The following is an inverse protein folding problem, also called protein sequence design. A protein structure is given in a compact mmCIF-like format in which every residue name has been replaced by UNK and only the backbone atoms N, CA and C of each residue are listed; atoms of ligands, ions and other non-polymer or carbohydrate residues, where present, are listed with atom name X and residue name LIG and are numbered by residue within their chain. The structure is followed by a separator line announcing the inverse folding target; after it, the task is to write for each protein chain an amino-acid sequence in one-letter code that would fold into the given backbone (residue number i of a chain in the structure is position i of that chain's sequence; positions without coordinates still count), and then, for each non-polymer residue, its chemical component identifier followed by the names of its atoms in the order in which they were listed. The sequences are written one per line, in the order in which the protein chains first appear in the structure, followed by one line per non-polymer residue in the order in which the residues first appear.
data_IF_532365893142
#
_entry.id   IF_532365893142
#
_cell.length_a   1.000
_cell.length_b   1.000
_cell.length_c   1.000
_cell.angle_alpha   90.00
_cell.angle_beta   90.00
_cell.angle_gamma   90.00
#
_symmetry.space_group_name_H-M   'P 1'
#
loop_
_entity.id
_entity.type
_entity.pdbx_description
1 polymer ?
#
# COMPACT_ATOMS: atom_id res chain seq x y z
N UNK A 1 10.17 4.44 -30.76
CA UNK A 1 10.33 4.76 -29.80
C UNK A 1 9.95 5.05 -28.66
N UNK A 2 9.97 5.84 -28.49
CA UNK A 2 9.43 5.90 -27.77
C UNK A 2 9.11 5.78 -26.63
N UNK A 3 8.89 4.38 -26.56
CA UNK A 3 8.32 3.69 -25.95
C UNK A 3 9.26 3.73 -24.16
N UNK A 4 10.87 4.19 -24.01
CA UNK A 4 11.69 4.24 -22.65
C UNK A 4 11.29 5.45 -22.43
N UNK A 5 10.93 6.74 -23.24
CA UNK A 5 10.81 7.94 -22.51
C UNK A 5 9.28 7.95 -21.59
N UNK A 6 8.65 7.41 -22.40
CA UNK A 6 7.25 7.10 -22.11
C UNK A 6 6.76 6.04 -20.80
N UNK A 7 8.22 5.67 -20.31
CA UNK A 7 8.49 5.00 -18.78
C UNK A 7 8.80 6.08 -18.07
N UNK A 8 9.61 7.06 -18.25
CA UNK A 8 10.14 7.83 -17.48
C UNK A 8 8.97 9.09 -17.50
N UNK A 9 8.36 9.28 -18.42
CA UNK A 9 7.07 10.01 -17.96
C UNK A 9 5.83 9.88 -17.36
N UNK A 10 5.85 8.61 -17.71
CA UNK A 10 4.63 7.94 -16.33
C UNK A 10 5.28 8.15 -15.27
N UNK A 11 6.40 7.45 -15.11
CA UNK A 11 6.93 8.04 -13.62
C UNK A 11 6.54 9.01 -12.91
N UNK A 12 7.28 9.95 -13.57
CA UNK A 12 6.58 11.44 -13.23
C UNK A 12 5.23 11.46 -12.68
N UNK A 13 4.36 10.77 -13.67
CA UNK A 13 3.14 11.31 -13.78
C UNK A 13 2.30 10.43 -12.38
N UNK A 14 2.76 9.73 -12.56
CA UNK A 14 2.41 8.42 -10.70
C UNK A 14 2.84 9.66 -9.63
N UNK A 15 3.65 10.58 -9.67
CA UNK A 15 3.96 10.87 -8.43
C UNK A 15 2.59 12.24 -8.98
N UNK A 16 1.92 12.66 -9.74
CA UNK A 16 0.63 13.47 -9.54
C UNK A 16 -0.22 12.90 -9.69
N UNK A 17 -0.31 11.73 -10.17
CA UNK A 17 -1.66 11.19 -10.43
C UNK A 17 -2.38 10.00 -8.77
N UNK A 18 -3.52 9.82 -8.85
CA UNK A 18 -4.16 8.86 -7.55
C UNK A 18 -3.22 7.71 -8.08
N UNK A 19 -2.89 7.18 -7.24
CA UNK A 19 -2.56 5.23 -7.30
C UNK A 19 -3.41 4.52 -6.39
N UNK A 20 -4.23 3.81 -7.38
CA UNK A 20 -5.23 2.73 -6.52
C UNK A 20 -4.82 1.20 -6.28
N UNK A 21 -5.00 0.79 -5.23
CA UNK A 21 -4.86 -0.63 -5.41
C UNK A 21 -6.06 -1.17 -4.57
N UNK A 22 -6.56 -2.16 -5.23
CA UNK A 22 -7.82 -2.84 -4.48
C UNK A 22 -7.37 -4.30 -4.77
N UNK A 23 -7.77 -4.87 -3.37
CA UNK A 23 -6.90 -6.07 -3.27
C UNK A 23 -8.35 -7.01 -2.60
N UNK A 24 -8.76 -8.09 -3.42
CA UNK A 24 -9.77 -8.66 -2.70
C UNK A 24 -9.77 -10.26 -2.55
N UNK A 25 -10.05 -11.01 -1.43
CA UNK A 25 -10.74 -12.09 -1.13
C UNK A 25 -9.02 -13.14 -1.33
N UNK A 26 -8.08 -12.30 -0.75
CA UNK A 26 -6.74 -12.83 -0.47
C UNK A 26 -6.29 -13.58 0.24
N UNK A 27 -5.26 -14.11 0.39
CA UNK A 27 -4.71 -14.94 1.73
C UNK A 27 -2.68 -14.64 1.78
N UNK A 28 -2.38 -13.77 2.82
CA UNK A 28 -0.54 -13.64 2.25
C UNK A 28 -0.29 -14.37 3.99
N UNK A 29 0.62 -15.30 3.22
CA UNK A 29 1.45 -16.14 4.40
C UNK A 29 2.88 -15.94 3.93
N UNK A 30 3.11 -15.80 4.92
CA UNK A 30 4.82 -15.48 5.15
C UNK A 30 5.52 -16.42 5.51
N UNK A 31 6.51 -17.43 4.93
CA UNK A 31 7.17 -18.22 5.92
C UNK A 31 7.40 -18.36 6.35
N UNK A 32 8.25 -16.87 6.76
CA UNK A 32 9.61 -16.53 7.51
C UNK A 32 9.06 -16.07 8.53
N UNK A 33 7.55 -16.09 8.83
CA UNK A 33 6.75 -15.91 10.12
C UNK A 33 7.53 -14.30 10.97
N UNK A 34 7.43 -13.15 9.63
CA UNK A 34 7.75 -12.00 10.59
C UNK A 34 8.90 -11.55 10.09
N UNK A 35 9.94 -12.16 9.97
CA UNK A 35 11.58 -12.40 9.51
C UNK A 35 11.61 -10.14 9.03
N UNK A 36 11.05 -10.22 8.32
CA UNK A 36 11.40 -8.74 7.41
C UNK A 36 10.70 -7.78 8.20
N UNK A 37 10.33 -8.14 9.08
CA UNK A 37 9.64 -6.65 9.90
C UNK A 37 8.68 -5.93 9.26
N UNK A 38 7.92 -6.86 8.57
CA UNK A 38 6.87 -5.71 7.34
C UNK A 38 5.64 -6.22 7.51
N UNK A 39 4.53 -5.17 7.01
CA UNK A 39 3.43 -6.00 6.62
C UNK A 39 3.44 -6.38 5.47
N UNK A 40 2.41 -6.54 4.74
CA UNK A 40 1.89 -7.23 3.34
C UNK A 40 2.14 -6.13 2.65
N UNK A 41 1.15 -5.11 2.78
CA UNK A 41 1.34 -4.05 2.00
C UNK A 41 1.84 -2.90 2.78
N UNK A 42 3.03 -2.03 1.87
CA UNK A 42 3.62 -0.64 2.21
C UNK A 42 3.16 0.35 1.44
N UNK A 43 2.29 1.16 1.99
CA UNK A 43 1.82 2.36 0.86
C UNK A 43 2.56 3.90 1.93
N UNK A 44 2.62 4.64 0.47
CA UNK A 44 3.29 6.22 0.64
C UNK A 44 4.55 6.53 0.62
N UNK A 45 5.08 5.52 -0.82
CA UNK A 45 6.50 5.46 -1.03
C UNK A 45 6.89 7.04 -1.55
N UNK A 46 5.86 7.83 -2.11
CA UNK A 46 5.84 8.97 -2.42
C UNK A 46 5.22 10.52 -1.77
N UNK A 47 5.70 11.31 -1.13
CA UNK A 47 5.05 12.06 -0.34
C UNK A 47 3.88 13.00 -0.94
N UNK A 48 4.40 13.06 -2.83
CA UNK A 48 3.27 13.81 -3.68
C UNK A 48 2.81 13.39 -4.17
N UNK A 49 2.40 11.99 -3.88
CA UNK A 49 1.34 10.84 -4.92
C UNK A 49 0.20 10.90 -3.77
N UNK A 50 -0.85 10.54 -4.12
CA UNK A 50 -1.73 10.79 -3.54
C UNK A 50 -2.09 8.80 -3.53
N UNK A 51 -2.67 8.19 -2.79
CA UNK A 51 -2.93 6.71 -2.06
C UNK A 51 -4.30 6.39 -2.30
N UNK A 52 -4.75 5.36 -2.61
CA UNK A 52 -6.37 4.64 -2.31
C UNK A 52 -5.92 3.33 -1.97
N UNK A 53 -6.13 2.62 -0.66
CA UNK A 53 -5.94 0.94 -0.54
C UNK A 53 -7.48 0.77 -0.47
N UNK A 54 -7.91 -0.51 -1.12
CA UNK A 54 -9.28 -0.83 -0.29
C UNK A 54 -8.78 -2.36 -0.60
N UNK A 55 -8.73 -2.96 0.98
CA UNK A 55 -9.27 -4.49 0.92
C UNK A 55 -10.07 -5.12 1.10
N UNK A 56 -10.86 -5.97 0.78
CA UNK A 56 -11.77 -6.79 1.14
C UNK A 56 -11.73 -8.10 1.32
N UNK A 57 -12.01 -8.73 2.46
CA UNK A 57 -11.86 -10.13 2.60
C UNK A 57 -10.81 -10.86 2.64
N UNK A 58 -9.42 -9.98 3.64
CA UNK A 58 -7.90 -10.30 3.16
C UNK A 58 -7.37 -11.14 4.73
N UNK A 59 -7.04 -12.04 4.21
CA UNK A 59 -6.14 -13.53 5.22
C UNK A 59 -4.53 -13.01 5.44
N UNK A 60 -4.25 -13.07 6.90
CA UNK A 60 -2.64 -12.23 7.00
C UNK A 60 -1.93 -13.33 7.71
N UNK A 61 -1.12 -14.26 7.42
CA UNK A 61 -0.50 -15.39 8.32
C UNK A 61 0.91 -14.72 8.75
N UNK A 62 1.41 -14.90 9.51
CA UNK A 62 2.70 -14.71 9.55
C UNK A 62 3.66 -13.46 9.22
N UNK A 63 2.83 -12.20 9.00
CA UNK A 63 3.76 -11.06 8.76
C UNK A 63 3.59 -9.76 9.79
N UNK A 64 5.08 -9.28 10.23
CA UNK A 64 4.82 -8.20 11.22
C UNK A 64 4.09 -7.11 11.33
N UNK A 65 4.36 -6.40 12.40
CA UNK A 65 3.23 -4.89 12.45
C UNK A 65 3.79 -3.99 11.04
N UNK A 66 2.88 -3.47 10.55
CA UNK A 66 3.24 -2.54 9.60
C UNK A 66 3.60 -0.92 10.44
N UNK A 67 4.49 -0.39 9.54
CA UNK A 67 5.23 0.83 10.20
C UNK A 67 3.71 1.92 10.23
N UNK A 68 3.83 2.47 11.44
CA UNK A 68 2.43 3.57 11.77
C UNK A 68 1.06 3.04 11.42
N UNK A 69 0.90 2.04 11.79
CA UNK A 69 -0.50 1.01 11.72
C UNK A 69 -0.79 0.09 12.62
N UNK A 70 0.29 -0.47 13.03
CA UNK A 70 0.51 -1.66 13.91
C UNK A 70 -0.65 -2.61 13.50
N UNK A 71 -0.93 -2.64 12.21
CA UNK A 71 -1.38 -3.50 11.06
C UNK A 71 -0.35 -4.54 10.38
N UNK A 72 -1.13 -6.05 10.26
CA UNK A 72 -0.11 -7.05 9.59
C UNK A 72 -0.54 -6.61 8.19
N UNK A 73 -1.87 -5.91 7.89
CA UNK A 73 -1.92 -6.27 6.60
C UNK A 73 -1.26 -5.01 5.96
N UNK A 74 -1.28 -3.76 6.49
CA UNK A 74 -0.55 -2.85 5.58
C UNK A 74 0.17 -2.01 6.78
N UNK A 75 1.10 -1.06 6.22
CA UNK A 75 2.04 0.16 6.74
C UNK A 75 1.69 1.83 5.75
N UNK A 76 1.74 2.43 6.52
CA UNK A 76 1.98 3.42 5.70
C UNK A 76 3.57 3.99 6.21
N UNK A 77 4.29 4.05 5.01
CA UNK A 77 5.47 4.18 5.21
C UNK A 77 6.16 5.35 4.92
N UNK A 78 5.45 6.48 4.74
CA UNK A 78 6.21 7.73 5.18
C UNK A 78 4.97 8.82 6.40
N UNK A 79 4.39 7.87 7.14
CA UNK A 79 3.47 8.64 7.64
C UNK A 79 2.35 9.45 6.69
N UNK A 80 2.31 9.21 5.84
CA UNK A 80 0.84 10.04 4.71
C UNK A 80 -0.05 10.62 5.75
N UNK A 81 -0.53 11.59 5.17
CA UNK A 81 -1.78 12.36 5.89
C UNK A 81 -3.28 11.52 5.27
N UNK A 82 -3.79 12.07 5.71
CA UNK A 82 -5.29 11.89 5.10
C UNK A 82 -5.86 12.57 3.82
N UNK A 83 -5.07 13.34 3.59
CA UNK A 83 -4.70 14.09 2.15
C UNK A 83 -4.53 13.18 1.11
N UNK A 84 -3.66 12.34 1.80
CA UNK A 84 -2.71 12.03 0.57
C UNK A 84 -2.96 9.89 0.49
N UNK A 85 -3.52 9.73 1.72
CA UNK A 85 -3.63 8.41 1.74
C UNK A 85 -5.31 7.93 2.31
N UNK A 86 -5.98 7.19 1.69
CA UNK A 86 -6.74 6.96 2.13
C UNK A 86 -7.13 5.00 1.80
N UNK A 87 -7.17 4.64 3.23
CA UNK A 87 -7.68 3.58 3.34
C UNK A 87 -8.63 2.88 3.59
N UNK A 88 -9.40 1.84 2.98
CA UNK A 88 -10.57 0.97 3.64
C UNK A 88 -10.36 -0.31 4.03
N UNK A 89 -10.61 -0.94 4.67
CA UNK A 89 -10.83 -1.94 4.88
C UNK A 89 -12.32 -2.76 5.26
N UNK A 90 -12.80 -4.11 4.83
CA UNK A 90 -13.41 -4.49 4.70
C UNK A 90 -14.92 -3.77 5.12
N UNK A 91 -14.81 -2.58 4.15
CA UNK A 91 -15.71 -1.04 4.09
C UNK A 91 -15.98 -0.39 5.44
N UNK A 92 -14.31 -0.31 6.00
CA UNK A 92 -14.55 0.50 7.39
C UNK A 92 -13.44 1.17 6.87
N UNK A 93 -13.48 2.84 6.68
CA UNK A 93 -12.34 3.47 6.24
C UNK A 93 -10.96 3.65 8.10
N UNK A 94 -10.21 3.44 7.99
CA UNK A 94 -9.12 3.40 8.63
C UNK A 94 -7.98 4.07 8.69
N UNK A 95 -8.21 5.00 7.52
CA UNK A 95 -7.13 6.28 7.14
C UNK A 95 -7.72 7.39 6.23
#
# INVERSE_FOLDING_TARGET
MRRQRTSRQFAKKSAEKPTDLVVNNCTFNDRKSGTAGKAVIEVGNDYNATYTLTVNHATVNGFAAGKNTGSHLWANKNSMDAAHLTVTIDGTKVQ
#
